data_IF_391425271957
#
_entry.id   IF_391425271957
#
_cell.length_a   1.000
_cell.length_b   1.000
_cell.length_c   1.000
_cell.angle_alpha   90.00
_cell.angle_beta   90.00
_cell.angle_gamma   90.00
#
_symmetry.space_group_name_H-M   'P 1'
#
loop_
_entity.id
_entity.type
_entity.pdbx_description
1 polymer ?
#
# COMPACT_ATOMS: atom_id res chain seq x y z
N UNK A 1 22.71 -1.85 -9.51
CA UNK A 1 21.76 -2.44 -10.47
C UNK A 1 20.77 -3.10 -10.10
N UNK A 2 19.46 -2.67 -9.66
CA UNK A 2 18.26 -4.11 -8.85
C UNK A 2 17.37 -4.31 -9.55
N UNK A 3 17.80 -5.75 -9.82
CA UNK A 3 16.71 -6.15 -10.84
C UNK A 3 15.38 -5.85 -11.00
N UNK A 4 14.78 -5.62 -9.88
CA UNK A 4 13.77 -5.54 -10.02
C UNK A 4 12.32 -4.30 -10.96
N UNK A 5 13.17 -3.57 -11.37
CA UNK A 5 13.04 -2.02 -12.17
C UNK A 5 11.96 -2.08 -12.99
N UNK A 6 11.23 -3.44 -13.68
CA UNK A 6 10.83 -3.66 -15.24
C UNK A 6 10.36 -4.95 -14.80
N UNK A 7 9.18 -5.94 -14.13
CA UNK A 7 8.67 -6.49 -13.99
C UNK A 7 7.19 -6.10 -13.50
N UNK A 8 6.28 -6.02 -14.36
CA UNK A 8 4.92 -5.68 -14.29
C UNK A 8 4.67 -7.30 -12.90
N UNK A 9 4.42 -6.26 -11.98
CA UNK A 9 3.78 -6.74 -10.59
C UNK A 9 2.62 -7.18 -10.63
N UNK A 10 1.84 -8.53 -10.96
CA UNK A 10 0.81 -8.80 -11.09
C UNK A 10 0.00 -8.06 -9.82
N UNK A 11 0.49 -7.97 -8.21
CA UNK A 11 0.40 -7.99 -6.82
C UNK A 11 0.00 -6.51 -7.21
N UNK A 12 0.96 -5.35 -7.88
CA UNK A 12 0.68 -3.94 -7.67
C UNK A 12 -0.48 -3.19 -8.42
N UNK A 13 -0.93 -4.20 -9.68
CA UNK A 13 -2.05 -3.78 -10.36
C UNK A 13 -3.25 -4.37 -9.78
N UNK A 14 -2.88 -5.77 -8.91
CA UNK A 14 -4.61 -5.86 -8.50
C UNK A 14 -4.33 -5.05 -6.93
N UNK A 15 -3.51 -4.26 -6.53
CA UNK A 15 -3.35 -3.51 -5.03
C UNK A 15 -3.91 -2.11 -5.95
N UNK A 16 -3.32 -1.79 -6.74
CA UNK A 16 -4.47 -0.95 -7.70
C UNK A 16 -6.04 -0.64 -7.66
N UNK A 17 -6.10 -1.88 -8.47
CA UNK A 17 -7.61 -2.12 -8.84
C UNK A 17 -8.71 -2.00 -7.56
N UNK A 18 -8.14 -2.57 -6.50
CA UNK A 18 -8.21 -2.52 -4.87
C UNK A 18 -8.72 -1.05 -4.18
N UNK A 19 -7.53 0.09 -4.31
CA UNK A 19 -8.00 1.11 -4.29
C UNK A 19 -8.66 1.77 -4.82
N UNK A 20 -8.59 1.62 -6.40
CA UNK A 20 -9.75 2.38 -6.83
C UNK A 20 -10.96 1.94 -6.76
N UNK A 21 -11.10 0.91 -6.17
CA UNK A 21 -12.59 -0.11 -5.70
C UNK A 21 -13.10 0.17 -4.34
N UNK A 22 -12.23 0.77 -3.83
CA UNK A 22 -12.83 0.88 -2.06
C UNK A 22 -12.72 2.35 -1.95
N UNK A 23 -12.05 3.50 -2.80
CA UNK A 23 -12.06 4.58 -2.52
C UNK A 23 -12.89 5.57 -3.59
N UNK A 24 -13.29 5.26 -5.08
CA UNK A 24 -13.65 5.12 -5.90
C UNK A 24 -12.83 6.55 -6.70
N UNK A 25 -11.50 6.05 -6.19
CA UNK A 25 -10.67 7.10 -7.31
C UNK A 25 -10.52 6.44 -8.80
N UNK A 26 -9.56 7.04 -9.88
CA UNK A 26 -9.00 6.55 -10.39
C UNK A 26 -7.90 6.64 -10.81
N UNK A 27 -6.74 5.18 -10.98
CA UNK A 27 -5.79 5.32 -10.62
C UNK A 27 -4.97 5.47 -12.28
N UNK A 28 -3.79 6.29 -12.41
CA UNK A 28 -2.50 6.04 -13.48
C UNK A 28 -1.45 5.28 -13.08
N UNK A 29 -1.15 4.79 -13.06
CA UNK A 29 0.63 4.28 -12.97
C UNK A 29 1.45 5.03 -12.84
N UNK A 30 2.55 5.41 -12.18
CA UNK A 30 3.63 6.20 -12.10
C UNK A 30 4.77 5.61 -12.97
N UNK A 31 5.69 5.95 -13.18
CA UNK A 31 6.84 5.43 -13.79
C UNK A 31 8.01 5.09 -12.41
N UNK A 32 8.87 4.17 -12.40
CA UNK A 32 9.55 3.85 -11.09
C UNK A 32 10.09 4.83 -10.10
N UNK A 33 10.77 5.73 -10.95
CA UNK A 33 11.64 6.60 -10.01
C UNK A 33 10.38 8.52 -9.65
N UNK A 34 8.79 7.38 -9.56
CA UNK A 34 7.37 8.94 -9.41
C UNK A 34 8.19 8.94 -7.50
N UNK A 35 7.47 9.64 -7.18
CA UNK A 35 7.03 9.82 -5.43
C UNK A 35 6.46 8.19 -4.82
N UNK A 36 5.52 7.88 -5.68
CA UNK A 36 4.40 6.83 -5.41
C UNK A 36 4.34 5.87 -6.65
N UNK A 37 3.80 4.92 -6.53
CA UNK A 37 2.84 4.22 -7.45
C UNK A 37 2.18 4.58 -8.52
N UNK A 38 1.12 5.70 -7.63
CA UNK A 38 0.60 5.79 -8.63
C UNK A 38 -0.01 7.06 -8.38
N UNK A 39 -1.14 7.84 -9.28
CA UNK A 39 -1.47 9.22 -9.64
C UNK A 39 -3.07 9.19 -9.34
N UNK A 40 -4.05 9.75 -8.72
CA UNK A 40 -5.20 9.81 -9.17
C UNK A 40 -5.42 11.15 -10.04
N UNK A 41 -5.85 10.57 -11.40
CA UNK A 41 -6.26 11.73 -12.57
C UNK A 41 -7.32 12.79 -12.18
N UNK A 42 -7.96 12.35 -11.34
CA UNK A 42 -8.92 13.85 -10.74
C UNK A 42 -8.17 14.57 -9.73
N UNK A 43 -7.29 14.29 -9.09
CA UNK A 43 -7.29 15.39 -7.98
C UNK A 43 -5.49 15.39 -7.99
N UNK A 44 -4.74 14.48 -9.12
CA UNK A 44 -3.53 14.46 -8.79
C UNK A 44 -2.20 13.90 -8.08
N UNK A 45 -3.00 13.60 -6.53
CA UNK A 45 -2.66 12.77 -5.43
C UNK A 45 -1.81 11.80 -5.83
N UNK A 46 -0.78 11.64 -5.27
CA UNK A 46 0.17 10.04 -5.45
C UNK A 46 -0.67 9.31 -3.96
N UNK A 47 -0.11 7.85 -4.83
CA UNK A 47 -0.91 7.05 -4.13
C UNK A 47 0.47 5.49 -4.02
N UNK A 48 1.13 5.29 -3.04
CA UNK A 48 2.25 4.42 -2.92
C UNK A 48 2.19 3.49 -1.76
N UNK A 49 1.72 2.33 -2.22
CA UNK A 49 1.12 1.52 -1.51
C UNK A 49 2.43 0.20 -0.91
N UNK A 50 1.74 -0.77 0.48
CA UNK A 50 2.69 -1.34 0.84
C UNK A 50 1.97 -2.24 1.57
N UNK A 51 2.39 -3.72 1.52
CA UNK A 51 1.87 -4.71 2.16
C UNK A 51 1.70 -6.08 0.84
N UNK A 52 0.76 -6.66 0.63
CA UNK A 52 0.46 -7.94 0.04
C UNK A 52 1.24 -9.05 -0.46
N UNK A 53 1.77 -9.27 0.60
CA UNK A 53 3.33 -9.83 0.97
C UNK A 53 2.59 -11.38 1.40
N UNK A 54 2.52 -12.62 1.33
CA UNK A 54 2.53 -13.26 1.89
C UNK A 54 2.59 -13.16 3.39
N UNK A 55 1.65 -13.66 4.75
CA UNK A 55 0.75 -13.47 5.69
C UNK A 55 1.76 -14.74 6.50
N UNK A 56 2.08 -15.63 5.69
CA UNK A 56 3.08 -16.00 6.79
C UNK A 56 4.67 -16.01 7.12
N UNK A 57 4.57 -14.67 6.64
CA UNK A 57 6.30 -13.86 6.88
C UNK A 57 5.62 -12.90 7.87
N UNK A 58 4.44 -12.44 7.78
CA UNK A 58 3.73 -11.07 8.58
C UNK A 58 4.71 -11.10 9.80
N UNK A 59 5.38 -12.36 10.72
CA UNK A 59 5.94 -11.60 12.25
C UNK A 59 7.47 -11.38 11.93
N UNK A 60 7.97 -11.59 10.93
CA UNK A 60 9.13 -11.85 10.44
C UNK A 60 8.96 -10.13 9.32
N UNK A 61 8.52 -10.25 8.77
CA UNK A 61 8.29 -8.71 8.47
C UNK A 61 7.37 -7.13 9.02
N UNK A 62 7.05 -8.09 9.80
CA UNK A 62 6.57 -6.41 11.03
C UNK A 62 6.89 -5.33 10.86
N UNK A 63 8.35 -5.66 11.24
CA UNK A 63 8.81 -4.40 11.63
C UNK A 63 9.56 -3.39 10.60
N UNK A 64 9.74 -4.18 9.10
CA UNK A 64 9.92 -3.57 7.78
C UNK A 64 8.35 -2.85 7.65
N UNK A 65 7.92 -3.79 7.69
CA UNK A 65 5.89 -2.73 6.92
C UNK A 65 6.26 -1.57 7.72
N UNK A 66 5.90 -1.32 8.70
CA UNK A 66 5.90 -0.31 9.80
C UNK A 66 6.85 0.62 9.13
N UNK A 67 8.21 0.62 8.93
CA UNK A 67 9.26 2.01 8.88
C UNK A 67 9.01 2.02 7.00
N UNK A 68 8.23 0.66 6.20
CA UNK A 68 8.36 1.34 4.88
C UNK A 68 7.15 2.34 5.07
N UNK A 69 5.90 2.36 5.88
CA UNK A 69 4.52 3.01 6.10
C UNK A 69 4.73 4.64 5.87
N UNK A 70 5.84 4.32 7.11
CA UNK A 70 6.25 5.92 7.62
C UNK A 70 7.11 6.44 6.64
N UNK A 71 8.33 5.74 5.98
CA UNK A 71 9.17 6.02 4.45
C UNK A 71 8.14 6.42 3.49
N UNK A 72 6.93 5.96 3.28
CA UNK A 72 5.89 5.85 1.97
C UNK A 72 5.26 7.57 2.58
N UNK A 73 5.14 7.56 3.81
CA UNK A 73 3.73 8.88 4.22
C UNK A 73 4.62 9.89 4.49
N UNK A 74 6.25 9.83 4.25
CA UNK A 74 6.77 11.44 3.92
C UNK A 74 7.41 11.94 2.49
N UNK A 75 6.90 10.74 1.36
CA UNK A 75 6.73 10.98 -0.34
C UNK A 75 5.81 10.96 -0.45
N UNK A 76 4.60 10.17 -0.03
CA UNK A 76 3.65 10.32 -1.37
C UNK A 76 2.29 10.85 -0.71
N UNK A 77 0.90 11.49 -1.07
CA UNK A 77 0.20 11.78 -0.26
C UNK A 77 -0.72 10.91 0.73
N UNK A 78 -1.27 9.04 0.25
CA UNK A 78 -1.54 8.45 0.61
C UNK A 78 -0.43 6.70 0.62
N UNK A 79 -0.96 6.40 1.37
CA UNK A 79 -0.34 4.84 1.59
C UNK A 79 -1.38 4.36 1.95
N UNK A 80 -1.92 3.20 1.03
CA UNK A 80 -2.97 2.38 0.97
C UNK A 80 -1.74 0.78 1.52
N UNK A 81 -2.09 0.13 2.75
CA UNK A 81 -2.32 -0.88 3.16
C UNK A 81 -2.80 -1.98 2.88
N UNK A 82 -2.40 -2.86 1.98
CA UNK A 82 -2.84 -3.76 1.25
C UNK A 82 -2.89 -5.54 2.02
N UNK A 83 -3.60 -5.36 2.85
CA UNK A 83 -4.00 -6.49 3.70
C UNK A 83 -4.63 -7.87 3.05
N UNK A 84 -4.88 -8.02 1.86
CA UNK A 84 -5.33 -9.04 1.09
C UNK A 84 -4.81 -10.59 1.48
N UNK A 85 -3.70 -10.85 1.89
CA UNK A 85 -3.09 -12.20 2.17
C UNK A 85 -2.50 -12.38 3.81
N UNK A 86 -3.28 -11.27 4.48
CA UNK A 86 -3.02 -11.11 5.85
C UNK A 86 -4.55 -11.89 6.32
N UNK A 87 -4.21 -12.49 7.90
CA UNK A 87 -5.23 -13.33 8.42
C UNK A 87 -5.56 -11.81 9.11
N UNK A 88 -7.07 -12.16 9.78
CA UNK A 88 -8.11 -11.22 10.58
C UNK A 88 -6.63 -10.68 11.77
N UNK A 89 -6.34 -11.31 12.47
CA UNK A 89 -5.25 -10.89 13.35
C UNK A 89 -4.40 -10.49 12.94
N UNK A 90 -3.67 -10.63 11.57
CA UNK A 90 -2.79 -9.96 11.32
C UNK A 90 -3.36 -8.42 10.54
N UNK A 91 -4.32 -8.30 10.31
CA UNK A 91 -5.10 -7.10 9.60
C UNK A 91 -5.20 -6.21 11.11
N UNK A 92 -5.74 -6.98 12.31
CA UNK A 92 -6.32 -6.21 13.35
C UNK A 92 -4.67 -5.33 13.66
N UNK A 93 -3.50 -6.36 13.86
CA UNK A 93 -2.19 -5.95 14.66
C UNK A 93 -1.96 -4.32 13.72
N UNK A 94 -2.12 -4.34 11.97
CA UNK A 94 -1.79 -3.31 10.98
C UNK A 94 -2.74 -2.33 11.32
N UNK A 95 -4.35 -1.85 12.22
CA UNK A 95 -5.47 -1.44 12.46
C UNK A 95 -4.68 -0.28 13.33
N UNK A 96 -4.63 -1.23 14.20
CA UNK A 96 -3.97 -1.07 15.67
C UNK A 96 -2.51 0.14 15.53
N UNK A 97 -1.78 -0.06 14.18
CA UNK A 97 -0.73 0.23 14.10
C UNK A 97 -1.03 1.94 13.69
N UNK A 98 -1.67 1.41 12.64
CA UNK A 98 -2.25 2.90 11.89
C UNK A 98 -3.29 3.85 12.85
N UNK A 99 -4.25 3.44 13.67
CA UNK A 99 -4.52 4.20 14.79
C UNK A 99 -3.31 5.40 15.68
N UNK A 100 -2.76 4.63 15.80
CA UNK A 100 -1.48 5.32 16.94
C UNK A 100 -0.84 6.18 15.75
N UNK A 101 -0.66 6.65 14.74
CA UNK A 101 -0.23 7.54 13.60
C UNK A 101 -1.33 8.77 13.47
N UNK A 102 -2.44 9.02 14.10
CA UNK A 102 -3.21 10.11 14.29
C UNK A 102 -3.41 10.48 12.49
N UNK A 103 -3.38 9.22 11.17
CA UNK A 103 -3.61 10.29 10.41
C UNK A 103 -4.46 9.57 9.30
N UNK A 104 -5.39 10.18 8.16
CA UNK A 104 -5.82 9.47 7.53
C UNK A 104 -5.29 9.11 5.96
N UNK A 105 -4.29 9.47 5.78
CA UNK A 105 -3.38 9.15 4.94
C UNK A 105 -2.73 7.87 4.47
N UNK A 106 -3.28 7.19 5.56
CA UNK A 106 -2.04 5.76 5.97
C UNK A 106 -4.12 4.93 6.16
N UNK A 107 -4.43 3.84 5.11
CA UNK A 107 -5.32 3.27 5.57
C UNK A 107 -5.12 1.97 4.75
N UNK A 108 -6.00 0.71 5.04
CA UNK A 108 -6.21 -0.32 4.96
C UNK A 108 -6.99 -0.58 3.35
N UNK A 109 -6.59 -1.62 2.79
CA UNK A 109 -7.74 -2.22 1.45
C UNK A 109 -6.92 -3.72 1.54
N UNK A 110 -8.40 -4.40 1.20
CA UNK A 110 -8.40 -5.59 0.41
C UNK A 110 -9.04 -6.18 1.95
N UNK A 111 -9.54 -5.96 3.06
CA UNK A 111 -10.17 -6.83 4.03
C UNK A 111 -11.17 -7.84 3.74
N UNK A 112 -11.57 -7.83 2.44
CA UNK A 112 -12.73 -8.75 2.45
C UNK A 112 -12.25 -10.08 1.44
N UNK A 113 -10.76 -10.19 1.21
CA UNK A 113 -10.61 -10.53 -0.47
C UNK A 113 -9.60 -11.95 0.24
#
# INVERSE_FOLDING_TARGET
MDPDVGRFRPAEAETGLRIENETGVTLERLPGDSPGDWRDTATGKTYDAVGNFDGKFFDKQWANLKEQILKHLDKADFVPIDVSKFTPEQTQKVKVFLEGLHTDRAFIVGEDG
#
